data_IF_251543351272
#
_entry.id   IF_251543351272
#
_cell.length_a   1.000
_cell.length_b   1.000
_cell.length_c   1.000
_cell.angle_alpha   90.00
_cell.angle_beta   90.00
_cell.angle_gamma   90.00
#
_symmetry.space_group_name_H-M   'P 1'
#
loop_
_entity.id
_entity.type
_entity.pdbx_description
1 polymer ?
#
# COMPACT_ATOMS: atom_id res chain seq x y z
N UNK A 1 -22.79 -23.52 20.75
CA UNK A 1 -22.08 -22.68 19.83
C UNK A 1 -22.12 -23.65 18.62
N UNK A 2 -22.74 -23.19 17.49
CA UNK A 2 -23.10 -23.87 16.11
C UNK A 2 -21.10 -24.04 15.35
N UNK A 3 -21.03 -24.73 15.15
CA UNK A 3 -19.60 -25.48 14.34
C UNK A 3 -19.57 -24.41 13.41
N UNK A 4 -18.31 -23.54 13.12
CA UNK A 4 -18.06 -23.62 11.58
C UNK A 4 -18.15 -24.49 10.73
N UNK A 5 -18.34 -23.94 9.34
CA UNK A 5 -18.85 -25.40 8.18
C UNK A 5 -17.44 -24.74 7.51
N UNK A 6 -16.53 -25.87 7.58
CA UNK A 6 -15.26 -25.52 6.67
C UNK A 6 -15.16 -25.21 5.35
N UNK A 7 -16.13 -26.14 4.73
CA UNK A 7 -16.10 -26.60 3.59
C UNK A 7 -17.41 -25.41 2.65
N UNK A 8 -18.40 -24.91 3.34
CA UNK A 8 -18.78 -23.65 2.87
C UNK A 8 -18.42 -22.29 2.94
N UNK A 9 -17.57 -22.14 3.62
CA UNK A 9 -16.83 -21.02 3.63
C UNK A 9 -15.52 -21.35 2.69
N UNK A 10 -14.88 -22.35 2.57
CA UNK A 10 -13.66 -22.80 1.55
C UNK A 10 -14.91 -22.60 -0.13
N UNK A 11 -15.67 -22.84 -0.50
CA UNK A 11 -16.23 -23.13 -1.57
C UNK A 11 -16.84 -21.67 -1.67
N UNK A 12 -17.14 -20.50 -0.82
CA UNK A 12 -17.02 -19.31 -0.65
C UNK A 12 -16.24 -18.71 -1.58
N UNK A 13 -14.94 -18.51 -0.31
CA UNK A 13 -13.82 -18.28 -0.90
C UNK A 13 -13.32 -18.28 -2.07
N UNK A 14 -13.86 -19.41 -2.97
CA UNK A 14 -13.44 -20.21 -4.13
C UNK A 14 -14.31 -19.19 -5.26
N UNK A 15 -15.13 -18.60 -4.92
CA UNK A 15 -16.35 -18.40 -5.76
C UNK A 15 -16.87 -16.81 -5.32
N UNK A 16 -15.79 -15.93 -5.34
CA UNK A 16 -15.75 -13.99 -4.96
C UNK A 16 -16.86 -13.52 -5.91
N UNK A 17 -18.07 -13.40 -4.93
CA UNK A 17 -19.09 -12.61 -5.40
C UNK A 17 -18.74 -10.50 -5.19
N UNK A 18 -19.43 -10.09 -5.85
CA UNK A 18 -18.97 -8.58 -6.42
C UNK A 18 -20.08 -7.96 -5.15
N UNK A 19 -21.17 -8.26 -4.82
CA UNK A 19 -22.54 -8.14 -3.82
C UNK A 19 -21.75 -8.19 -2.45
N UNK A 20 -20.97 -8.83 -1.94
CA UNK A 20 -20.66 -9.26 -0.40
C UNK A 20 -19.49 -7.97 -0.57
N UNK A 21 -18.87 -7.71 1.14
CA UNK A 21 -17.78 -6.86 1.12
C UNK A 21 -16.79 -7.74 1.92
N UNK A 22 -15.56 -7.98 0.48
CA UNK A 22 -14.65 -9.40 0.95
C UNK A 22 -13.51 -9.25 2.13
N UNK A 23 -13.77 -7.84 1.98
CA UNK A 23 -12.73 -7.09 3.53
C UNK A 23 -12.75 -7.96 4.65
N UNK A 24 -13.93 -8.28 5.11
CA UNK A 24 -14.61 -8.85 6.20
C UNK A 24 -14.32 -10.60 6.29
N UNK A 25 -13.86 -11.19 4.79
CA UNK A 25 -13.78 -12.39 4.88
C UNK A 25 -12.53 -12.97 4.78
N UNK A 26 -11.30 -12.08 4.20
CA UNK A 26 -9.77 -11.98 4.79
C UNK A 26 -9.90 -11.50 6.02
N UNK A 27 -10.40 -10.40 6.56
CA UNK A 27 -10.08 -10.33 8.06
C UNK A 27 -10.52 -11.32 8.66
N UNK A 28 -11.59 -11.89 8.67
CA UNK A 28 -12.30 -12.87 9.15
C UNK A 28 -11.43 -14.60 9.14
N UNK A 29 -10.64 -14.90 7.92
CA UNK A 29 -9.58 -15.82 8.52
C UNK A 29 -8.71 -15.28 9.01
N UNK A 30 -8.03 -14.38 8.87
CA UNK A 30 -7.12 -13.71 9.91
C UNK A 30 -7.35 -13.90 11.49
N UNK A 31 -8.35 -13.39 11.72
CA UNK A 31 -8.91 -13.32 12.92
C UNK A 31 -9.27 -15.18 13.15
N UNK A 32 -9.75 -15.54 12.75
CA UNK A 32 -10.08 -17.30 12.99
C UNK A 32 -8.70 -17.84 12.97
N UNK A 33 -7.30 -17.29 12.21
CA UNK A 33 -6.27 -17.92 12.85
C UNK A 33 -5.63 -17.11 13.71
N UNK A 34 -6.17 -16.17 13.79
CA UNK A 34 -5.43 -15.89 15.26
C UNK A 34 -6.20 -16.53 17.17
N UNK A 35 -7.02 -16.81 16.65
CA UNK A 35 -8.13 -17.39 17.58
C UNK A 35 -8.71 -19.00 17.29
N UNK A 36 -8.26 -19.46 16.32
CA UNK A 36 -8.22 -21.01 16.06
C UNK A 36 -7.96 -21.69 14.72
N UNK A 37 -6.80 -21.23 14.61
CA UNK A 37 -5.48 -21.66 13.87
C UNK A 37 -5.80 -23.22 12.89
N UNK A 38 -6.64 -23.96 13.59
CA UNK A 38 -6.95 -25.01 12.92
C UNK A 38 -7.96 -25.18 12.31
N UNK A 39 -8.96 -24.63 12.58
CA UNK A 39 -10.43 -24.53 11.46
C UNK A 39 -9.76 -23.43 10.19
N UNK A 40 -9.21 -22.48 11.12
CA UNK A 40 -8.38 -21.71 9.67
C UNK A 40 -7.96 -22.09 8.44
N UNK A 41 -6.64 -22.90 9.28
CA UNK A 41 -5.92 -23.83 8.17
C UNK A 41 -7.04 -24.84 7.22
N UNK A 42 -8.14 -25.36 8.32
CA UNK A 42 -9.40 -26.45 7.39
C UNK A 42 -9.96 -25.51 6.24
N UNK A 43 -9.93 -24.52 6.73
CA UNK A 43 -10.67 -23.88 5.12
C UNK A 43 -9.87 -23.55 4.27
N UNK A 44 -9.09 -23.04 4.57
CA UNK A 44 -7.99 -22.62 3.33
C UNK A 44 -7.42 -23.70 2.68
N UNK A 45 -7.16 -24.87 3.44
CA UNK A 45 -6.91 -26.11 2.91
C UNK A 45 -7.92 -26.53 1.49
N UNK A 46 -9.29 -26.16 1.72
CA UNK A 46 -10.28 -26.94 1.06
C UNK A 46 -10.76 -25.71 -0.02
N UNK A 47 -10.03 -24.86 -0.42
CA UNK A 47 -10.67 -23.98 -1.60
C UNK A 47 -10.27 -23.87 -2.61
N UNK A 48 -10.98 -24.39 -3.32
CA UNK A 48 -10.98 -25.63 -4.40
C UNK A 48 -10.17 -24.21 -5.81
N UNK A 49 -8.74 -24.61 -5.90
CA UNK A 49 -7.40 -23.47 -7.05
C UNK A 49 -8.61 -23.21 -8.07
N UNK A 50 -9.11 -24.27 -8.74
CA UNK A 50 -9.57 -24.77 -10.28
C UNK A 50 -10.78 -23.57 -10.17
N UNK A 51 -11.47 -23.73 -9.54
CA UNK A 51 -12.95 -23.14 -9.39
C UNK A 51 -12.62 -21.28 -9.12
N UNK A 52 -11.49 -21.05 -8.38
CA UNK A 52 -10.98 -19.78 -8.17
C UNK A 52 -10.29 -19.23 -9.27
N UNK A 53 -9.90 -19.81 -9.77
CA UNK A 53 -8.79 -19.59 -11.51
C UNK A 53 -10.41 -19.29 -12.13
N UNK A 54 -11.25 -20.45 -12.50
CA UNK A 54 -12.03 -19.94 -13.29
C UNK A 54 -13.04 -18.48 -12.99
N UNK A 55 -13.32 -18.30 -11.74
CA UNK A 55 -14.00 -17.12 -11.37
C UNK A 55 -12.93 -16.19 -11.65
N UNK A 56 -11.58 -16.14 -11.08
CA UNK A 56 -10.84 -15.00 -11.35
C UNK A 56 -10.60 -14.81 -12.65
N UNK A 57 -10.57 -15.57 -13.63
CA UNK A 57 -10.28 -15.20 -15.55
C UNK A 57 -11.99 -14.43 -15.85
N UNK A 58 -12.97 -14.75 -15.51
CA UNK A 58 -13.91 -14.17 -15.61
C UNK A 58 -13.72 -12.43 -15.53
N UNK A 59 -13.39 -11.95 -14.21
CA UNK A 59 -13.16 -10.88 -13.73
C UNK A 59 -11.83 -10.17 -14.67
N UNK A 60 -11.32 -10.80 -15.25
CA UNK A 60 -10.31 -9.99 -16.28
C UNK A 60 -10.26 -8.92 -17.52
N UNK A 61 -10.20 -8.16 -17.93
CA UNK A 61 -8.57 -7.55 -17.68
C UNK A 61 -8.44 -6.79 -15.94
N UNK A 62 -9.55 -6.81 -15.44
CA UNK A 62 -9.32 -5.69 -14.07
C UNK A 62 -10.56 -6.31 -13.16
N UNK A 63 -9.51 -7.32 -12.79
CA UNK A 63 -10.23 -8.16 -11.42
C UNK A 63 -10.56 -7.13 -10.13
N UNK A 64 -12.02 -7.51 -9.33
CA UNK A 64 -12.21 -6.23 -8.60
C UNK A 64 -11.51 -6.68 -6.94
N UNK A 65 -11.46 -6.01 -6.21
CA UNK A 65 -10.87 -6.23 -4.85
C UNK A 65 -11.44 -7.78 -4.42
N UNK A 66 -12.59 -7.68 -4.43
CA UNK A 66 -13.14 -9.33 -3.58
C UNK A 66 -11.83 -10.67 -4.51
N UNK A 67 -12.04 -10.54 -5.70
CA UNK A 67 -11.19 -10.98 -6.14
C UNK A 67 -9.65 -11.57 -5.43
N UNK A 68 -9.16 -10.63 -5.68
CA UNK A 68 -7.48 -9.90 -5.05
C UNK A 68 -7.75 -10.34 -3.86
N UNK A 69 -8.73 -10.50 -3.03
CA UNK A 69 -8.84 -10.62 -1.76
C UNK A 69 -8.97 -12.17 -1.41
N UNK A 70 -9.42 -12.96 -2.23
CA UNK A 70 -9.80 -14.13 -2.21
C UNK A 70 -7.90 -14.91 -2.45
N UNK A 71 -7.57 -14.15 -3.44
CA UNK A 71 -6.09 -14.62 -4.05
C UNK A 71 -5.23 -14.15 -2.85
N UNK A 72 -5.29 -13.48 -2.40
CA UNK A 72 -4.75 -13.16 -1.29
C UNK A 72 -4.67 -14.11 0.46
N UNK A 73 -5.73 -14.30 0.64
CA UNK A 73 -5.94 -15.32 1.68
C UNK A 73 -5.44 -16.53 1.33
N UNK A 74 -5.56 -16.83 0.00
CA UNK A 74 -5.05 -18.34 -1.00
C UNK A 74 -3.02 -18.22 -0.87
N UNK A 75 -2.36 -16.67 -0.82
CA UNK A 75 -1.48 -16.50 -1.09
C UNK A 75 -0.57 -16.37 0.48
N UNK A 76 -1.31 -16.27 1.45
CA UNK A 76 -0.70 -16.26 2.55
C UNK A 76 -0.30 -17.50 3.42
N UNK A 77 -1.35 -18.18 2.56
CA UNK A 77 -1.32 -20.14 2.98
C UNK A 77 -0.81 -20.76 1.87
N UNK A 78 -1.09 -20.94 0.69
CA UNK A 78 -0.67 -21.69 -0.45
C UNK A 78 0.46 -20.66 -1.45
N UNK A 79 0.93 -20.14 -1.02
CA UNK A 79 1.86 -18.80 -2.05
C UNK A 79 2.12 -19.22 -3.44
N UNK A 80 2.34 -20.59 -3.84
CA UNK A 80 2.66 -20.94 -4.71
C UNK A 80 1.39 -20.93 -6.14
N UNK A 81 0.63 -21.33 -5.21
CA UNK A 81 -0.57 -21.62 -6.10
C UNK A 81 -1.28 -20.54 -6.45
N UNK A 82 -1.08 -19.74 -5.60
CA UNK A 82 -1.30 -17.80 -5.35
C UNK A 82 -0.65 -17.79 -6.79
N UNK A 83 0.51 -17.31 -6.96
CA UNK A 83 1.31 -16.76 -7.45
C UNK A 83 1.37 -17.65 -9.45
N UNK A 84 0.68 -18.84 -9.36
CA UNK A 84 0.64 -19.64 -10.15
C UNK A 84 -0.41 -18.90 -10.83
N UNK A 85 -1.60 -18.83 -10.21
CA UNK A 85 -3.07 -18.36 -10.43
C UNK A 85 -2.67 -17.18 -11.35
N UNK A 86 -1.77 -15.86 -10.82
CA UNK A 86 -1.85 -14.52 -11.16
C UNK A 86 -0.94 -14.38 -12.04
N UNK A 87 -0.12 -15.18 -12.13
CA UNK A 87 0.96 -15.31 -13.52
C UNK A 87 0.13 -16.17 -14.37
N UNK A 88 -0.44 -16.82 -14.63
CA UNK A 88 -1.45 -17.51 -15.56
C UNK A 88 -1.84 -16.48 -16.75
N UNK A 89 -2.25 -15.62 -16.19
CA UNK A 89 -3.30 -14.31 -16.84
C UNK A 89 -2.03 -13.07 -17.26
N UNK A 90 -0.88 -13.14 -16.85
CA UNK A 90 -0.19 -11.93 -17.11
C UNK A 90 -0.24 -10.62 -18.12
N UNK A 91 -0.72 -11.96 -19.29
CA UNK A 91 -0.92 -10.94 -20.74
C UNK A 91 -2.26 -10.03 -20.81
N UNK A 92 -3.28 -10.50 -19.66
CA UNK A 92 -4.38 -9.95 -20.41
C UNK A 92 -5.27 -8.83 -18.82
N UNK A 93 -3.90 -8.51 -18.14
CA UNK A 93 -3.75 -7.30 -17.16
C UNK A 93 -3.78 -6.06 -18.17
N UNK A 94 -4.94 -5.18 -17.62
CA UNK A 94 -4.77 -3.75 -18.19
C UNK A 94 -4.53 -2.29 -17.32
N UNK A 95 -4.38 -2.85 -16.02
CA UNK A 95 -3.52 -1.85 -14.96
C UNK A 95 -3.29 -3.17 -13.65
N UNK A 96 -2.58 -2.16 -12.78
CA UNK A 96 -1.99 -3.22 -11.94
C UNK A 96 -2.53 -2.70 -10.83
N UNK A 97 -3.02 -3.50 -9.86
CA UNK A 97 -3.47 -3.36 -8.28
C UNK A 97 -2.97 -3.23 -7.27
N UNK A 98 -2.62 -2.94 -6.49
CA UNK A 98 -1.58 -2.83 -5.49
C UNK A 98 -1.74 -4.19 -4.67
N UNK A 99 -2.63 -5.07 -4.13
CA UNK A 99 -2.28 -6.40 -3.86
C UNK A 99 -2.10 -7.68 -4.83
N UNK A 100 -2.21 -7.26 -6.14
CA UNK A 100 -1.73 -8.08 -7.03
C UNK A 100 -0.01 -7.80 -6.94
N UNK A 101 0.40 -6.45 -6.93
CA UNK A 101 1.64 -6.34 -7.31
C UNK A 101 2.25 -6.48 -5.78
N UNK A 102 1.74 -6.88 -4.46
CA UNK A 102 2.40 -7.23 -3.14
C UNK A 102 2.35 -8.81 -3.61
N UNK A 103 1.89 -9.48 -4.18
CA UNK A 103 1.68 -10.69 -4.21
C UNK A 103 2.32 -11.25 -5.08
N UNK A 104 3.04 -10.83 -6.12
CA UNK A 104 3.96 -11.24 -7.21
C UNK A 104 4.81 -9.97 -8.28
N UNK A 105 5.27 -9.92 -7.24
CA UNK A 105 6.33 -8.73 -7.30
C UNK A 105 7.38 -8.93 -8.62
N UNK A 106 7.80 -9.80 -9.06
CA UNK A 106 8.41 -10.07 -10.41
C UNK A 106 7.66 -9.95 -11.63
N UNK A 107 6.43 -10.61 -11.82
CA UNK A 107 5.38 -10.08 -12.60
C UNK A 107 4.96 -8.63 -12.72
N UNK A 108 5.03 -8.09 -11.42
CA UNK A 108 4.23 -6.57 -11.41
C UNK A 108 5.83 -5.47 -12.13
N UNK A 109 7.00 -6.47 -11.98
CA UNK A 109 8.19 -6.12 -12.95
C UNK A 109 8.09 -5.64 -14.37
N UNK A 110 7.37 -6.79 -15.00
CA UNK A 110 7.17 -7.05 -16.39
C UNK A 110 6.36 -6.33 -16.39
N UNK A 111 4.78 -5.96 -15.67
CA UNK A 111 4.04 -4.92 -16.15
C UNK A 111 4.39 -3.60 -16.52
N UNK A 112 4.88 -3.15 -15.12
CA UNK A 112 5.77 -1.98 -15.39
C UNK A 112 5.95 -1.76 -16.83
N UNK A 113 7.32 -2.60 -16.86
CA UNK A 113 7.80 -2.72 -17.94
C UNK A 113 7.08 -2.68 -19.47
N UNK A 114 6.06 -3.21 -19.23
CA UNK A 114 4.97 -3.18 -20.51
C UNK A 114 4.01 -1.71 -20.69
N UNK A 115 4.57 -0.42 -19.35
CA UNK A 115 3.71 0.63 -19.37
C UNK A 115 2.38 0.58 -18.99
N UNK A 116 2.24 -0.93 -18.45
CA UNK A 116 0.71 -0.68 -17.31
C UNK A 116 1.14 -0.06 -16.18
N UNK A 117 -0.02 1.18 -15.78
CA UNK A 117 0.71 2.00 -14.64
C UNK A 117 -0.02 1.13 -13.09
N UNK A 118 0.56 1.72 -11.74
CA UNK A 118 0.73 1.23 -10.41
C UNK A 118 0.38 2.68 -9.75
N UNK A 119 -0.56 2.54 -9.24
CA UNK A 119 -1.08 3.63 -8.33
C UNK A 119 -1.03 2.97 -6.72
N UNK A 120 0.01 3.70 -6.59
CA UNK A 120 0.43 3.26 -4.68
C UNK A 120 -0.66 3.78 -3.67
N UNK A 121 -1.47 4.59 -3.86
CA UNK A 121 -2.62 4.99 -2.98
C UNK A 121 -1.97 5.92 -2.63
N UNK A 122 -0.89 6.77 -2.50
CA UNK A 122 -0.51 7.96 -1.42
C UNK A 122 -1.17 9.01 -1.38
N UNK A 123 -2.49 9.04 -2.13
CA UNK A 123 -3.43 10.55 -2.17
C UNK A 123 -3.95 9.88 -1.32
N UNK A 124 -4.36 8.94 -0.83
CA UNK A 124 -5.14 8.11 0.24
C UNK A 124 -4.44 7.95 1.67
N UNK A 125 -3.26 8.21 1.65
CA UNK A 125 -2.45 8.37 2.92
C UNK A 125 -1.75 6.66 2.94
N UNK A 126 -1.44 5.87 2.10
CA UNK A 126 -1.50 4.24 2.12
C UNK A 126 0.21 4.26 2.24
N UNK A 127 0.47 5.21 3.17
CA UNK A 127 2.08 5.40 3.43
C UNK A 127 2.85 4.09 3.56
N UNK A 128 2.81 3.21 4.47
CA UNK A 128 3.19 1.97 4.93
C UNK A 128 3.26 0.85 4.18
N UNK A 129 1.79 0.53 3.52
CA UNK A 129 1.56 -0.58 2.29
C UNK A 129 2.69 -0.10 0.88
N UNK A 130 2.69 1.25 0.65
CA UNK A 130 3.58 1.69 -0.35
C UNK A 130 4.65 1.39 -0.20
N UNK A 131 4.95 1.58 0.95
CA UNK A 131 6.83 1.73 1.61
C UNK A 131 6.98 -0.44 1.04
N UNK A 132 6.05 -1.22 1.82
CA UNK A 132 6.49 -2.40 1.69
C UNK A 132 6.86 -2.78 0.33
N UNK A 133 5.38 -2.23 -1.01
CA UNK A 133 5.80 -2.82 -2.24
C UNK A 133 6.70 -2.16 -2.83
N UNK A 134 7.47 -0.86 -2.38
CA UNK A 134 8.67 -0.46 -3.45
C UNK A 134 9.71 -1.19 -3.01
N UNK A 135 10.24 -1.20 -1.32
CA UNK A 135 10.93 -2.37 -1.23
C UNK A 135 10.72 -3.64 -1.49
N UNK A 136 9.62 -3.92 -1.94
CA UNK A 136 9.31 -5.70 -2.68
C UNK A 136 10.31 -5.58 -4.08
N UNK A 137 9.32 -4.46 -4.48
CA UNK A 137 9.79 -4.23 -6.17
C UNK A 137 11.55 -3.98 -6.26
N UNK A 138 12.26 -3.10 -5.47
CA UNK A 138 13.48 -2.66 -4.72
C UNK A 138 14.42 -4.23 -4.59
N UNK A 139 13.88 -5.05 -4.48
CA UNK A 139 14.74 -6.03 -3.78
C UNK A 139 14.70 -7.17 -5.07
N UNK A 140 13.87 -7.05 -6.54
CA UNK A 140 13.90 -7.34 -7.44
C UNK A 140 14.61 -6.56 -8.23
N UNK A 141 14.06 -5.41 -8.91
CA UNK A 141 14.93 -4.62 -9.83
C UNK A 141 14.60 -3.02 -9.28
N UNK A 142 16.14 -2.55 -8.71
CA UNK A 142 15.79 -1.10 -8.47
C UNK A 142 15.77 0.09 -9.25
N UNK A 143 15.93 0.02 -10.42
CA UNK A 143 15.75 0.95 -11.16
C UNK A 143 14.41 0.62 -11.61
N UNK A 144 13.11 0.23 -11.71
CA UNK A 144 11.69 -0.04 -11.63
C UNK A 144 11.53 0.56 -10.63
N UNK A 145 11.68 0.34 -9.31
CA UNK A 145 11.61 1.30 -8.05
C UNK A 145 11.64 2.39 -8.05
N UNK A 146 12.82 2.94 -8.50
CA UNK A 146 12.75 3.96 -8.84
C UNK A 146 11.51 4.88 -9.50
N UNK A 147 11.84 5.02 -10.55
CA UNK A 147 10.95 4.95 -11.77
C UNK A 147 9.42 5.03 -11.05
N UNK A 148 9.12 3.38 -10.50
CA UNK A 148 7.47 4.01 -9.82
C UNK A 148 7.51 4.46 -8.58
N UNK A 149 8.16 4.76 -7.99
CA UNK A 149 8.30 5.81 -7.23
C UNK A 149 8.55 7.97 -7.55
N UNK A 150 8.80 8.08 -8.63
CA UNK A 150 8.92 8.99 -9.58
C UNK A 150 7.68 9.18 -9.66
N UNK A 151 7.11 8.24 -10.39
CA UNK A 151 5.18 8.23 -11.17
C UNK A 151 5.01 8.25 -10.32
N UNK A 152 4.36 7.99 -9.13
CA UNK A 152 3.93 8.25 -7.98
C UNK A 152 3.80 9.41 -7.27
N UNK A 153 4.95 10.51 -7.55
CA UNK A 153 4.53 12.57 -7.19
C UNK A 153 3.97 12.19 -6.97
N UNK A 154 2.75 12.52 -8.15
CA UNK A 154 1.58 13.35 -7.73
C UNK A 154 0.53 12.75 -6.66
N UNK A 155 0.61 11.60 -6.60
CA UNK A 155 -0.34 11.24 -5.67
C UNK A 155 0.16 11.25 -3.91
N UNK A 156 1.74 11.67 -4.05
CA UNK A 156 2.17 12.04 -3.20
C UNK A 156 2.42 13.36 -2.23
N UNK A 157 2.52 14.20 -3.31
CA UNK A 157 2.00 15.84 -2.77
C UNK A 157 0.35 15.86 -2.71
N UNK A 158 -0.50 14.63 -3.17
CA UNK A 158 -1.90 14.95 -3.14
C UNK A 158 -2.13 14.61 -1.18
N UNK A 159 -1.54 13.27 -1.08
CA UNK A 159 -1.46 13.04 0.12
C UNK A 159 -1.10 13.79 1.05
N UNK A 160 0.47 14.25 1.13
CA UNK A 160 1.05 15.38 1.80
C UNK A 160 0.43 16.30 2.13
N UNK A 161 -0.80 17.11 1.33
CA UNK A 161 -1.40 18.26 1.15
C UNK A 161 -3.04 17.72 2.24
N UNK A 162 -3.44 16.89 1.74
CA UNK A 162 -4.33 16.17 2.44
C UNK A 162 -4.99 16.32 4.07
N UNK A 163 -6.29 16.06 4.37
CA UNK A 163 -6.26 16.54 5.93
C UNK A 163 -7.12 15.40 6.26
N UNK A 164 -6.59 14.24 6.74
CA UNK A 164 -7.44 12.90 7.24
C UNK A 164 -7.57 13.08 8.85
N UNK A 165 -8.47 12.19 8.97
CA UNK A 165 -8.84 12.38 10.14
C UNK A 165 -7.85 11.38 11.49
N UNK A 166 -6.93 10.43 10.72
CA UNK A 166 -5.68 10.35 11.15
C UNK A 166 -4.46 10.36 10.23
N UNK A 167 -4.00 11.39 10.16
CA UNK A 167 -3.09 11.98 8.88
C UNK A 167 -1.30 11.10 8.96
N UNK A 168 -0.54 11.06 8.16
CA UNK A 168 0.58 10.11 8.33
C UNK A 168 0.95 9.00 8.87
N UNK A 169 0.11 8.25 8.96
CA UNK A 169 0.43 6.73 9.66
C UNK A 169 1.16 6.19 8.71
N UNK A 170 2.74 5.72 9.54
CA UNK A 170 3.29 4.81 8.35
C UNK A 170 4.27 5.72 7.33
N UNK A 171 4.45 7.07 7.21
CA UNK A 171 4.88 8.12 6.36
C UNK A 171 6.31 7.97 6.69
N UNK A 172 7.02 7.61 7.51
CA UNK A 172 8.41 7.82 8.11
C UNK A 172 8.65 6.63 6.87
N UNK A 173 8.01 5.21 7.08
CA UNK A 173 8.19 4.37 5.91
C UNK A 173 8.42 4.71 4.65
N UNK A 174 7.42 5.29 4.36
CA UNK A 174 7.66 5.82 2.95
C UNK A 174 8.69 6.48 2.67
N UNK A 175 9.24 7.74 3.09
CA UNK A 175 10.05 8.19 3.31
C UNK A 175 11.17 7.50 3.18
N UNK A 176 11.87 6.87 3.70
CA UNK A 176 12.88 5.74 3.82
C UNK A 176 12.78 4.83 2.82
N UNK A 177 11.76 4.59 2.38
CA UNK A 177 11.65 3.52 1.22
C UNK A 177 12.45 4.51 0.09
N UNK A 178 11.65 5.56 0.12
CA UNK A 178 12.03 6.72 -1.13
C UNK A 178 14.10 7.04 -0.89
N UNK A 179 13.96 7.53 0.32
CA UNK A 179 15.60 7.29 0.69
C UNK A 179 16.58 6.59 0.20
N UNK A 180 16.13 5.52 0.07
CA UNK A 180 17.01 4.05 -0.15
C UNK A 180 17.14 3.82 -1.40
N UNK A 181 15.71 4.12 -2.20
CA UNK A 181 15.72 3.39 -3.73
C UNK A 181 14.98 4.91 -4.41
N UNK A 182 14.89 5.70 -4.36
CA UNK A 182 14.61 6.87 -5.00
C UNK A 182 14.57 8.43 -4.43
N UNK A 183 15.65 8.46 -4.04
CA UNK A 183 16.21 9.93 -2.90
C UNK A 183 16.00 10.86 -3.59
N UNK A 184 16.02 11.78 -4.63
CA UNK A 184 15.15 12.74 -5.27
C UNK A 184 14.16 12.77 -4.76
N UNK A 185 13.28 11.99 -4.67
CA UNK A 185 11.65 11.75 -4.71
C UNK A 185 11.13 12.78 -3.94
N UNK A 186 11.24 12.44 -2.69
CA UNK A 186 10.99 13.53 -1.35
C UNK A 186 11.47 14.65 -1.14
N UNK A 187 12.72 15.27 -1.95
CA UNK A 187 12.98 16.57 -2.10
C UNK A 187 12.27 17.10 -3.36
N UNK A 188 12.33 16.29 -3.84
CA UNK A 188 11.28 17.26 -5.91
C UNK A 188 9.89 17.41 -4.98
N UNK A 189 9.41 16.61 -3.88
CA UNK A 189 8.06 16.81 -3.90
C UNK A 189 7.60 17.73 -2.73
N UNK A 190 8.57 17.92 -1.92
CA UNK A 190 8.61 18.64 -0.88
C UNK A 190 8.51 20.49 -1.71
N UNK A 191 9.86 20.37 -2.33
CA UNK A 191 9.84 21.59 -3.49
C UNK A 191 8.86 22.33 -4.38
N UNK A 192 7.66 20.87 -4.83
CA UNK A 192 6.80 21.07 -5.20
C UNK A 192 5.50 21.29 -4.36
N UNK A 193 5.52 21.57 -3.24
CA UNK A 193 4.22 21.44 -2.36
C UNK A 193 3.78 23.28 -2.60
N UNK A 194 2.32 22.84 -3.01
CA UNK A 194 1.63 24.19 -2.63
C UNK A 194 1.78 25.15 -1.78
N UNK A 195 2.00 26.76 -1.77
CA UNK A 195 1.88 27.16 -0.55
C UNK A 195 0.54 27.07 0.53
N UNK A 196 0.90 27.03 1.99
CA UNK A 196 -0.23 26.49 3.04
C UNK A 196 -0.03 25.02 3.64
N UNK A 197 0.75 24.43 2.46
CA UNK A 197 0.63 22.90 2.45
C UNK A 197 1.44 22.79 4.06
N UNK A 198 2.58 22.94 3.77
CA UNK A 198 3.66 22.93 5.42
C UNK A 198 2.99 23.56 6.30
N UNK A 199 2.35 24.70 6.35
CA UNK A 199 2.18 25.42 7.78
C UNK A 199 0.57 24.40 8.31
N UNK A 200 -0.14 23.91 6.95
CA UNK A 200 -1.20 22.65 7.96
C UNK A 200 -0.63 21.51 8.91
N UNK A 201 0.31 21.38 8.56
CA UNK A 201 1.00 20.19 9.12
C UNK A 201 1.25 20.18 10.83
N UNK A 202 1.18 21.98 11.30
CA UNK A 202 1.06 22.13 12.56
C UNK A 202 -0.13 21.34 13.20
N UNK A 203 -1.13 20.58 12.23
CA UNK A 203 -2.32 19.83 13.11
C UNK A 203 -1.52 18.43 13.58
N UNK A 204 -0.90 18.01 12.67
CA UNK A 204 -0.40 16.72 13.14
C UNK A 204 1.01 16.59 14.08
N UNK A 205 1.60 18.12 13.98
CA UNK A 205 2.65 18.12 15.40
C UNK A 205 2.05 18.48 16.58
N UNK A 206 0.95 18.77 16.62
CA UNK A 206 0.52 18.77 18.19
C UNK A 206 -0.23 17.22 18.30
N UNK A 207 -0.28 16.31 17.67
CA UNK A 207 -0.75 15.52 18.07
C UNK A 207 0.76 14.02 18.32
N UNK A 208 0.59 13.70 19.51
CA UNK A 208 2.11 13.33 20.52
C UNK A 208 2.50 11.91 19.15
N UNK A 209 1.11 11.30 18.80
CA UNK A 209 1.32 9.68 18.05
C UNK A 209 1.47 9.74 16.84
N UNK A 210 1.51 10.98 15.74
CA UNK A 210 1.82 11.54 14.89
C UNK A 210 3.05 12.55 14.38
N UNK A 211 3.35 13.17 15.47
CA UNK A 211 4.75 14.14 15.27
C UNK A 211 5.80 13.38 14.80
N UNK A 212 6.13 12.28 15.03
CA UNK A 212 7.41 11.79 14.71
C UNK A 212 7.43 11.40 13.32
N UNK A 213 6.25 11.07 12.55
CA UNK A 213 5.95 10.70 11.22
C UNK A 213 6.19 11.78 10.27
N UNK A 214 6.05 13.53 10.72
CA UNK A 214 5.93 14.46 10.04
C UNK A 214 7.53 15.08 10.20
N UNK A 215 7.90 15.53 11.49
CA UNK A 215 8.97 16.20 11.88
C UNK A 215 10.02 16.30 11.05
N UNK A 216 10.41 15.15 10.71
CA UNK A 216 12.20 15.37 9.58
C UNK A 216 11.63 15.52 7.99
N UNK A 217 10.43 15.75 7.83
CA UNK A 217 9.73 16.40 6.51
C UNK A 217 9.93 17.66 7.03
N UNK A 218 9.47 18.50 7.89
CA UNK A 218 9.81 20.11 8.52
C UNK A 218 11.02 19.98 8.43
N UNK A 219 12.26 19.08 8.58
CA UNK A 219 13.42 19.78 8.89
C UNK A 219 13.76 19.82 7.71
N UNK A 220 13.51 18.67 6.44
CA UNK A 220 13.87 18.68 5.22
C UNK A 220 13.61 19.82 4.49
N UNK A 221 11.88 20.59 4.87
CA UNK A 221 11.79 21.60 4.26
C UNK A 221 12.30 22.64 4.47
N UNK A 222 12.52 22.90 5.62
CA UNK A 222 13.40 23.97 6.23
C UNK A 222 14.67 24.36 5.38
N UNK A 223 15.44 23.12 4.88
CA UNK A 223 16.72 23.12 3.90
C UNK A 223 16.47 23.47 2.59
N UNK A 224 15.01 24.03 1.82
CA UNK A 224 14.59 24.01 0.49
C UNK A 224 14.36 25.30 0.43
N UNK A 225 14.47 26.09 -0.47
CA UNK A 225 13.94 27.31 -1.30
C UNK A 225 12.40 27.67 -1.01
N UNK A 226 12.40 28.93 -1.53
CA UNK A 226 11.19 29.24 -1.36
C UNK A 226 9.99 29.27 -0.22
N UNK A 227 9.03 29.18 -0.26
CA UNK A 227 7.55 29.64 0.41
C UNK A 227 7.66 28.38 1.50
N UNK A 228 7.73 27.06 0.80
CA UNK A 228 7.94 26.09 1.57
C UNK A 228 9.03 25.98 2.51
N UNK A 229 10.14 26.87 2.55
CA UNK A 229 11.26 26.60 3.80
C UNK A 229 10.82 27.74 4.74
N UNK A 230 10.09 28.69 4.38
CA UNK A 230 9.87 29.88 5.13
C UNK A 230 8.49 29.40 6.37
N UNK A 231 7.59 28.34 5.56
CA UNK A 231 6.71 27.60 6.73
C UNK A 231 7.09 26.88 7.07
N UNK A 232 8.50 25.79 7.14
CA UNK A 232 8.91 25.14 8.05
C UNK A 232 9.34 25.76 8.75
N UNK A 233 10.38 27.06 8.40
CA UNK A 233 11.18 27.61 9.78
C UNK A 233 9.44 28.27 10.48
N UNK A 234 8.78 28.76 10.06
CA UNK A 234 7.83 29.23 11.15
C UNK A 234 7.55 28.04 11.80
N UNK A 235 7.03 27.13 11.16
CA UNK A 235 6.87 25.99 12.07
C UNK A 235 8.03 25.38 13.24
N UNK A 236 9.32 25.14 13.19
CA UNK A 236 9.78 25.04 13.98
C UNK A 236 10.20 26.37 15.16
N UNK A 237 9.78 27.52 14.44
CA UNK A 237 9.85 28.67 15.78
C UNK A 237 8.76 28.35 16.52
N UNK A 238 7.82 27.98 15.93
CA UNK A 238 6.28 27.67 16.73
C UNK A 238 6.31 26.71 17.73
N UNK A 239 7.13 25.37 17.45
CA UNK A 239 6.84 24.12 18.53
C UNK A 239 8.58 23.76 18.74
N UNK A 240 8.40 24.40 20.23
CA UNK A 240 9.81 23.85 20.82
C UNK A 240 10.23 22.36 20.62
N UNK A 241 9.31 21.50 20.27
CA UNK A 241 9.43 20.15 19.99
C UNK A 241 10.45 19.92 18.60
N UNK A 242 10.45 20.90 17.99
CA UNK A 242 11.37 20.48 16.53
C UNK A 242 12.47 20.79 16.72
N UNK A 243 12.65 21.72 17.91
CA UNK A 243 14.28 22.63 18.11
C UNK A 243 15.06 21.83 18.69
N UNK A 244 15.13 21.03 19.45
CA UNK A 244 15.85 19.79 20.04
C UNK A 244 16.18 18.84 19.07
N UNK A 245 15.86 18.97 17.93
CA UNK A 245 16.68 17.80 16.90
C UNK A 245 17.40 18.09 15.71
N UNK A 246 17.90 19.50 16.24
CA UNK A 246 19.02 20.03 15.42
C UNK A 246 20.27 19.05 16.04
#
# INVERSE_FOLDING_TARGET
MRALDPDHFADTLARPRTDNTWHNFYDFIAFAWEADPATAKAIVSRIDTDVLAAHYEQSLPAPSPNHLFAVEVLYEHRPSEARDLLERYEAQYTAIHPFLAHMTPEMTIRLLRRGLPLDLGLHQQHWASAAELLDSIAAHDAQVAAELAAANRPGFTAGLATQATDPFEGLARWVQACDRHAGAVVDEVISQLPAGTVTAWAVALRKRNRRHEITPLVHRAARRDGPVAAEAQELIHRFPSLQRQT
#
